data_IF_586473434461
#
_entry.id   IF_586473434461
#
_cell.length_a   1.000
_cell.length_b   1.000
_cell.length_c   1.000
_cell.angle_alpha   90.00
_cell.angle_beta   90.00
_cell.angle_gamma   90.00
#
_symmetry.space_group_name_H-M   'P 1'
#
loop_
_entity.id
_entity.type
_entity.pdbx_description
1 polymer ?
#
# COMPACT_ATOMS: atom_id res chain seq x y z
N UNK A 1 9.55 12.27 11.27
CA UNK A 1 11.11 12.46 11.63
C UNK A 1 11.80 10.88 11.75
N UNK A 2 10.76 10.08 12.04
CA UNK A 2 11.51 9.05 12.55
C UNK A 2 12.13 7.36 11.75
N UNK A 3 11.53 7.49 10.21
CA UNK A 3 12.11 6.64 10.37
C UNK A 3 13.21 6.97 9.19
N UNK A 4 13.27 7.64 8.61
CA UNK A 4 14.71 8.45 8.12
C UNK A 4 16.19 8.00 9.16
N UNK A 5 15.77 8.35 10.30
CA UNK A 5 16.63 8.77 11.42
C UNK A 5 17.00 7.10 11.67
N UNK A 6 15.93 5.94 11.58
CA UNK A 6 16.37 4.76 11.98
C UNK A 6 16.93 3.98 11.10
N UNK A 7 16.59 4.47 9.31
CA UNK A 7 18.02 3.93 8.53
C UNK A 7 19.23 4.40 8.92
N UNK A 8 19.65 5.84 9.74
CA UNK A 8 20.83 6.04 9.62
C UNK A 8 21.54 4.94 10.62
N UNK A 9 20.66 4.82 11.58
CA UNK A 9 21.13 3.71 12.79
C UNK A 9 21.27 2.15 12.40
N UNK A 10 20.03 1.89 11.80
CA UNK A 10 19.92 0.34 11.07
C UNK A 10 19.87 0.61 9.11
N UNK A 11 20.97 0.45 8.73
CA UNK A 11 21.02 0.64 7.30
C UNK A 11 20.39 -0.44 6.44
N UNK A 12 20.22 -1.70 6.99
CA UNK A 12 19.25 -2.60 6.63
C UNK A 12 18.11 -1.75 6.46
N UNK A 13 16.96 -1.18 7.06
CA UNK A 13 16.49 -0.41 7.12
C UNK A 13 15.87 0.76 5.79
N UNK A 14 17.04 0.82 5.22
CA UNK A 14 17.61 1.76 4.10
C UNK A 14 16.48 0.74 2.62
N UNK A 15 16.57 -0.75 2.40
CA UNK A 15 15.98 -1.19 1.72
C UNK A 15 14.62 -1.54 1.88
N UNK A 16 13.88 -0.65 2.56
CA UNK A 16 12.93 -0.67 3.16
C UNK A 16 11.65 0.09 3.02
N UNK A 17 10.68 0.57 2.37
CA UNK A 17 10.22 1.71 2.39
C UNK A 17 8.53 1.70 2.55
N UNK A 18 7.61 2.31 3.29
CA UNK A 18 6.39 2.32 3.41
C UNK A 18 5.68 3.27 2.58
N UNK A 19 4.95 2.59 2.50
CA UNK A 19 4.07 3.11 1.19
C UNK A 19 2.39 2.82 1.58
N UNK A 20 1.14 3.52 0.85
CA UNK A 20 -0.12 3.91 1.04
C UNK A 20 -0.57 3.39 -0.29
N UNK A 21 -1.79 3.11 -0.38
CA UNK A 21 -2.45 3.04 -1.75
C UNK A 21 -4.38 3.22 -0.98
N UNK A 22 -5.20 3.71 -2.09
CA UNK A 22 -6.42 3.84 -1.44
C UNK A 22 -7.32 3.60 -2.54
N UNK A 23 -7.99 2.50 -2.44
CA UNK A 23 -9.31 2.20 -3.03
C UNK A 23 -10.51 1.78 -2.56
N UNK A 24 -11.66 2.76 -2.80
CA UNK A 24 -13.07 2.89 -2.32
C UNK A 24 -13.08 1.80 -1.45
N UNK A 25 -14.15 1.41 -0.48
CA UNK A 25 -14.49 0.15 0.54
C UNK A 25 -15.85 0.14 -0.22
N UNK A 26 -16.41 -1.15 -0.12
CA UNK A 26 -17.89 -1.43 -0.88
C UNK A 26 -18.71 -0.61 -0.41
N UNK A 27 -18.85 0.12 0.44
CA UNK A 27 -19.22 1.01 1.72
C UNK A 27 -19.78 2.60 0.66
N UNK A 28 -18.98 2.86 0.22
CA UNK A 28 -18.43 4.32 -0.07
C UNK A 28 -18.50 3.82 -1.91
N UNK A 29 -18.32 2.91 -2.29
CA UNK A 29 -18.95 2.35 -3.99
C UNK A 29 -20.73 2.35 -3.87
N UNK A 30 -21.47 2.29 -2.70
CA UNK A 30 -22.69 1.88 -2.75
C UNK A 30 -23.39 3.10 -2.39
N UNK A 31 -24.30 3.88 -3.20
CA UNK A 31 -25.24 4.64 -2.85
C UNK A 31 -26.73 4.38 -1.91
N UNK A 32 -26.89 3.20 -2.26
CA UNK A 32 -27.96 2.68 -0.76
C UNK A 32 -27.48 2.49 0.43
N UNK A 33 -26.02 3.07 0.78
CA UNK A 33 -25.32 3.16 2.20
C UNK A 33 -25.55 4.63 2.03
N UNK A 34 -25.89 5.65 1.48
CA UNK A 34 -25.62 6.74 2.29
C UNK A 34 -26.81 7.49 2.43
N UNK A 35 -28.16 6.52 2.57
CA UNK A 35 -29.33 7.19 3.07
C UNK A 35 -30.13 7.03 4.15
N UNK A 36 -29.27 6.47 5.46
CA UNK A 36 -29.31 6.23 6.81
C UNK A 36 -27.88 6.65 7.45
N UNK A 37 -27.49 7.83 7.58
CA UNK A 37 -26.29 8.06 7.91
C UNK A 37 -26.01 8.54 9.65
N UNK A 38 -25.33 7.26 10.36
CA UNK A 38 -24.70 7.62 11.23
C UNK A 38 -24.23 8.35 11.15
N UNK A 39 -23.40 8.70 12.93
CA UNK A 39 -22.09 10.33 13.07
C UNK A 39 -21.21 9.50 11.89
N UNK A 40 -20.81 8.33 11.79
CA UNK A 40 -19.51 7.83 11.88
C UNK A 40 -19.72 7.53 10.34
N UNK A 41 -20.65 7.01 9.17
CA UNK A 41 -20.92 7.19 8.39
C UNK A 41 -20.80 8.54 7.88
N UNK A 42 -21.65 9.39 8.26
CA UNK A 42 -21.47 11.23 7.46
C UNK A 42 -19.75 11.33 7.62
N UNK A 43 -18.96 11.48 8.82
CA UNK A 43 -17.58 11.69 8.58
C UNK A 43 -16.63 10.53 8.07
N UNK A 44 -17.13 9.42 7.27
CA UNK A 44 -16.91 8.38 6.50
C UNK A 44 -17.07 9.76 4.70
N UNK A 45 -18.66 9.43 4.49
CA UNK A 45 -18.43 9.52 3.57
C UNK A 45 -18.37 10.56 2.96
N UNK A 46 -18.17 12.06 3.76
CA UNK A 46 -17.51 12.99 3.87
C UNK A 46 -15.96 13.13 3.44
N UNK A 47 -15.03 12.41 4.10
CA UNK A 47 -13.88 11.94 4.07
C UNK A 47 -13.42 11.20 3.70
N UNK A 48 -12.46 11.16 2.68
CA UNK A 48 -11.55 9.54 2.60
C UNK A 48 -11.03 8.81 3.33
N UNK A 49 -10.65 10.06 4.28
CA UNK A 49 -10.07 9.60 5.65
C UNK A 49 -10.56 8.53 6.98
N UNK A 50 -12.22 8.98 6.52
CA UNK A 50 -13.11 8.04 7.05
C UNK A 50 -13.19 6.35 6.42
N UNK A 51 -12.68 6.39 5.00
CA UNK A 51 -12.33 4.89 4.92
C UNK A 51 -11.58 4.14 4.90
N UNK A 52 -11.37 3.51 6.33
CA UNK A 52 -10.01 2.41 7.02
C UNK A 52 -10.12 1.70 6.06
N UNK A 53 -11.34 0.79 5.43
CA UNK A 53 -11.61 -0.28 4.61
C UNK A 53 -10.83 -0.09 3.45
N UNK A 54 -11.10 1.22 2.66
CA UNK A 54 -10.38 1.49 2.16
C UNK A 54 -8.97 1.55 1.50
N UNK A 55 -8.26 2.08 2.55
CA UNK A 55 -6.71 2.14 2.86
C UNK A 55 -6.10 0.67 2.62
N UNK A 56 -4.79 0.84 2.82
CA UNK A 56 -3.65 -0.13 2.45
C UNK A 56 -2.02 0.15 3.17
N UNK A 57 -1.81 -0.53 3.83
CA UNK A 57 -0.46 0.22 4.06
C UNK A 57 0.56 -1.02 3.56
N UNK A 58 1.68 -0.54 2.79
CA UNK A 58 2.51 -1.45 2.15
C UNK A 58 3.68 -1.06 2.89
N UNK A 59 4.58 -2.37 3.24
CA UNK A 59 6.04 -2.08 3.15
C UNK A 59 6.53 -3.07 2.00
N UNK A 60 7.30 -1.87 0.86
CA UNK A 60 8.13 -2.37 0.22
C UNK A 60 9.54 -2.94 -0.04
N UNK A 61 10.17 -3.65 -0.46
CA UNK A 61 11.34 -4.42 -0.12
C UNK A 61 11.74 -4.33 -1.77
N UNK A 62 13.16 -3.33 -1.21
CA UNK A 62 14.39 -3.37 -2.28
C UNK A 62 14.55 -4.61 -3.12
N UNK A 63 14.36 -4.92 -4.35
CA UNK A 63 14.91 -6.13 -4.87
C UNK A 63 16.32 -6.43 -4.97
N UNK A 64 16.74 -5.32 -5.42
CA UNK A 64 18.34 -5.11 -5.43
C UNK A 64 18.74 -5.74 -4.16
N UNK A 65 18.74 -5.38 -3.06
CA UNK A 65 18.90 -6.02 -2.08
C UNK A 65 18.40 -7.32 -2.10
N UNK A 66 17.35 -7.81 -2.21
CA UNK A 66 16.63 -9.17 -1.56
C UNK A 66 16.86 -10.08 -2.77
N UNK A 67 17.49 -10.22 -4.12
CA UNK A 67 17.29 -11.20 -5.34
C UNK A 67 18.72 -11.46 -4.67
N UNK A 68 19.10 -12.90 -5.12
CA UNK A 68 20.32 -13.33 -5.46
C UNK A 68 21.01 -13.05 -6.80
N UNK A 69 22.22 -12.89 -6.49
CA UNK A 69 22.90 -12.14 -7.71
C UNK A 69 22.98 -12.80 -9.24
N UNK A 70 22.39 -13.96 -9.01
CA UNK A 70 22.03 -14.75 -10.84
C UNK A 70 20.95 -14.70 -10.94
N UNK A 71 20.01 -13.37 -10.54
CA UNK A 71 18.65 -13.19 -10.25
C UNK A 71 18.56 -11.33 -11.21
N UNK A 72 19.65 -10.73 -10.52
CA UNK A 72 19.67 -9.13 -10.65
C UNK A 72 20.08 -9.00 -11.74
N UNK A 73 20.28 -9.40 -12.96
CA UNK A 73 20.85 -8.69 -14.48
C UNK A 73 19.17 -9.16 -15.37
N UNK A 74 18.00 -10.26 -15.21
CA UNK A 74 17.01 -10.16 -15.39
C UNK A 74 15.79 -9.69 -14.85
N UNK A 75 15.76 -8.93 -13.45
CA UNK A 75 14.85 -8.25 -12.65
C UNK A 75 15.32 -6.84 -12.64
N UNK A 76 14.00 -5.53 -13.22
CA UNK A 76 14.27 -4.40 -12.96
C UNK A 76 14.66 -3.68 -11.74
N UNK A 77 15.94 -2.80 -11.63
CA UNK A 77 15.76 -2.03 -10.53
C UNK A 77 14.91 -1.27 -10.07
N UNK A 78 14.11 -0.79 -10.16
CA UNK A 78 12.95 0.00 -10.27
C UNK A 78 11.96 -0.63 -10.01
N UNK A 79 11.89 -2.74 -9.58
CA UNK A 79 10.62 -3.09 -9.57
C UNK A 79 11.10 -3.71 -8.01
N UNK A 80 10.07 -3.73 -7.19
CA UNK A 80 10.45 -3.93 -5.57
C UNK A 80 9.57 -5.02 -5.79
N UNK A 81 9.57 -5.93 -4.34
CA UNK A 81 8.29 -7.28 -4.00
C UNK A 81 7.92 -6.11 -2.99
N UNK A 82 6.38 -6.13 -2.39
CA UNK A 82 5.40 -5.31 -1.45
C UNK A 82 4.52 -6.44 -0.32
N UNK A 83 4.59 -6.46 0.83
CA UNK A 83 3.44 -6.71 1.56
C UNK A 83 2.85 -5.76 2.29
N UNK A 84 1.65 -5.93 1.98
CA UNK A 84 0.55 -5.13 2.43
C UNK A 84 -0.09 -5.59 3.47
N UNK A 85 -1.24 -5.03 3.97
CA UNK A 85 -1.96 -4.78 4.78
C UNK A 85 -3.30 -4.04 4.91
N UNK A 86 -4.18 -4.53 5.08
CA UNK A 86 -5.83 -3.58 5.10
C UNK A 86 -6.67 -4.40 5.82
N UNK A 87 -7.40 -3.35 5.86
CA UNK A 87 -9.15 -4.03 6.65
C UNK A 87 -9.75 -4.05 5.16
N UNK A 88 -10.49 -5.30 5.31
CA UNK A 88 -11.43 -5.38 3.67
C UNK A 88 -13.04 -5.78 4.48
N UNK A 89 -14.13 -5.63 3.93
CA UNK A 89 -15.19 -5.99 4.11
C UNK A 89 -15.84 -5.51 5.84
N UNK A 90 -15.31 -5.09 6.53
CA UNK A 90 -15.76 -4.86 8.24
C UNK A 90 -17.47 -4.67 7.72
N UNK A 91 -18.26 -5.94 8.73
CA UNK A 91 -19.41 -5.72 8.59
C UNK A 91 -20.11 -4.51 9.61
N UNK A 92 -20.59 -3.46 9.09
CA UNK A 92 -21.09 -2.50 10.39
C UNK A 92 -21.28 -2.65 11.52
N UNK A 93 -20.35 -1.20 12.47
CA UNK A 93 -21.01 -1.52 14.04
C UNK A 93 -20.36 -2.40 14.68
N UNK A 94 -19.63 -3.67 13.88
CA UNK A 94 -18.48 -4.72 14.53
C UNK A 94 -17.46 -4.54 13.92
N UNK A 95 -16.46 -3.71 15.34
CA UNK A 95 -15.50 -3.60 15.27
C UNK A 95 -14.18 -4.55 15.27
N UNK A 96 -15.03 -5.86 15.34
CA UNK A 96 -14.11 -7.11 15.39
C UNK A 96 -12.90 -6.99 14.37
N UNK A 97 -11.44 -7.15 14.70
CA UNK A 97 -10.11 -7.17 13.99
C UNK A 97 -10.51 -8.50 13.14
N UNK A 98 -11.46 -9.29 12.80
CA UNK A 98 -11.65 -10.45 12.27
C UNK A 98 -11.56 -10.18 10.10
N UNK A 99 -11.12 -8.70 9.84
CA UNK A 99 -11.33 -8.83 8.54
C UNK A 99 -10.40 -8.46 7.90
N UNK A 100 -8.83 -8.77 8.50
CA UNK A 100 -7.61 -8.56 8.31
C UNK A 100 -7.15 -8.92 6.71
N UNK A 101 -7.01 -8.34 5.74
CA UNK A 101 -6.04 -9.02 4.48
C UNK A 101 -4.66 -8.45 4.31
N UNK A 102 -4.04 -9.53 4.00
CA UNK A 102 -2.50 -9.20 3.93
C UNK A 102 -2.65 -9.16 2.03
N UNK A 103 -1.54 -8.47 1.43
CA UNK A 103 -1.25 -8.42 -0.11
C UNK A 103 -0.26 -9.13 -0.28
N UNK A 104 0.45 -9.55 -0.98
CA UNK A 104 1.85 -9.45 -1.42
C UNK A 104 1.30 -9.52 -3.09
N UNK A 105 2.52 -8.69 -3.26
CA UNK A 105 2.40 -7.82 -4.68
C UNK A 105 3.39 -7.23 -5.59
N UNK A 106 4.41 -6.47 -6.38
CA UNK A 106 4.89 -5.90 -7.19
C UNK A 106 4.60 -4.12 -6.68
N UNK A 107 6.06 -3.69 -6.56
CA UNK A 107 5.96 -2.20 -5.92
C UNK A 107 6.79 -1.56 -7.12
N UNK A 108 6.66 -0.24 -7.40
CA UNK A 108 7.27 0.71 -8.50
C UNK A 108 8.51 1.49 -7.05
N UNK A 109 9.12 1.18 -7.58
CA UNK A 109 10.18 2.14 -6.68
C UNK A 109 11.08 3.36 -7.57
N UNK A 110 10.13 4.98 -7.50
CA UNK A 110 9.94 5.42 -8.12
C UNK A 110 11.63 6.15 -8.29
N UNK A 111 12.05 6.16 -6.67
CA UNK A 111 13.32 6.87 -6.93
C UNK A 111 14.24 6.36 -8.15
N UNK A 112 14.39 5.33 -8.37
CA UNK A 112 15.09 4.54 -9.38
C UNK A 112 14.67 4.93 -10.73
N UNK A 113 14.04 5.69 -11.15
CA UNK A 113 13.62 6.38 -12.19
C UNK A 113 14.68 6.80 -13.28
N UNK A 114 14.70 7.46 -14.04
CA UNK A 114 15.75 7.90 -14.82
C UNK A 114 15.46 9.58 -14.18
N UNK A 115 15.98 10.48 -14.28
CA UNK A 115 15.80 12.02 -14.08
C UNK A 115 17.32 12.26 -12.66
N UNK A 116 17.61 13.31 -12.33
CA UNK A 116 18.69 13.79 -11.40
C UNK A 116 18.61 15.24 -11.09
N UNK A 117 17.50 15.96 -11.35
CA UNK A 117 17.26 17.23 -11.26
C UNK A 117 16.72 17.28 -9.38
N UNK A 118 17.23 18.53 -8.93
CA UNK A 118 16.84 18.47 -7.49
C UNK A 118 15.27 18.19 -7.45
N UNK A 119 14.53 19.11 -8.34
CA UNK A 119 13.14 18.93 -8.39
C UNK A 119 12.49 17.57 -8.38
N UNK A 120 12.78 16.64 -9.46
CA UNK A 120 12.66 15.37 -9.75
C UNK A 120 13.20 14.62 -8.80
N UNK A 121 14.09 14.51 -8.51
CA UNK A 121 14.63 13.83 -7.08
C UNK A 121 13.34 13.99 -5.54
N UNK A 122 13.13 15.30 -5.49
CA UNK A 122 11.79 15.64 -4.52
C UNK A 122 10.51 14.95 -4.72
N UNK A 123 9.99 15.42 -6.02
CA UNK A 123 9.21 14.88 -6.41
C UNK A 123 8.61 13.32 -6.51
N UNK A 124 9.96 12.68 -7.35
CA UNK A 124 9.97 11.22 -7.21
C UNK A 124 10.16 10.75 -5.44
N UNK A 125 10.22 11.06 -4.68
CA UNK A 125 10.46 10.97 -3.46
C UNK A 125 8.70 11.00 -2.69
N UNK A 126 8.56 12.35 -2.89
CA UNK A 126 6.68 12.01 -2.26
C UNK A 126 5.98 11.43 -3.13
N UNK A 127 6.16 10.83 -4.47
CA UNK A 127 5.28 9.84 -5.00
C UNK A 127 5.46 8.74 -4.99
N UNK A 128 6.44 8.31 -4.09
CA UNK A 128 7.11 6.98 -4.17
C UNK A 128 6.34 6.34 -2.66
N UNK A 129 5.95 7.71 -1.37
CA UNK A 129 5.20 7.21 -0.54
C UNK A 129 3.73 6.47 -1.13
N UNK A 130 3.38 6.63 -2.55
CA UNK A 130 2.22 6.08 -2.82
C UNK A 130 2.58 4.62 -3.21
N UNK A 131 1.62 3.86 -3.12
CA UNK A 131 1.70 2.74 -3.95
C UNK A 131 0.97 2.56 -5.58
N UNK A 132 1.62 2.75 -6.22
CA UNK A 132 0.85 2.73 -7.37
C UNK A 132 0.11 1.54 -7.80
N UNK A 133 -0.72 1.59 -8.94
CA UNK A 133 -1.50 0.04 -9.26
C UNK A 133 -0.49 -0.84 -9.98
N UNK A 134 -0.71 -1.96 -9.34
CA UNK A 134 0.46 -3.00 -9.41
C UNK A 134 -0.70 -4.53 -9.19
N UNK A 135 0.00 -5.47 -10.18
CA UNK A 135 -0.34 -6.75 -9.85
C UNK A 135 0.30 -6.89 -8.16
N UNK A 136 -1.15 -7.70 -7.54
CA UNK A 136 -0.85 -8.51 -6.47
C UNK A 136 -1.61 -9.44 -5.78
N UNK A 137 -1.55 -10.56 -5.17
CA UNK A 137 -1.94 -11.18 -4.80
C UNK A 137 -2.70 -10.95 -2.95
N UNK A 138 -4.16 -11.13 -3.09
CA UNK A 138 -4.59 -10.78 -1.82
C UNK A 138 -5.05 -12.16 -0.81
N UNK A 139 -4.62 -12.31 -0.09
CA UNK A 139 -4.63 -13.17 1.16
C UNK A 139 -5.80 -12.84 2.12
N UNK A 140 -7.16 -13.54 1.94
CA UNK A 140 -7.95 -13.18 3.04
C UNK A 140 -7.77 -13.90 4.23
N UNK A 141 -8.18 -13.84 5.39
CA UNK A 141 -8.08 -15.19 6.45
C UNK A 141 -9.02 -16.39 6.52
N UNK A 142 -9.58 -16.36 5.03
CA UNK A 142 -10.15 -17.87 5.14
C UNK A 142 -8.83 -19.09 4.27
N UNK A 143 -7.78 -17.92 3.47
CA UNK A 143 -6.69 -18.53 2.42
C UNK A 143 -7.51 -18.28 1.58
N UNK A 144 -8.39 -17.61 1.18
CA UNK A 144 -8.79 -17.43 -0.40
C UNK A 144 -7.49 -16.26 -1.24
N UNK A 145 -7.29 -16.82 -2.44
CA UNK A 145 -6.20 -15.87 -3.05
C UNK A 145 -7.16 -15.09 -3.85
N UNK A 146 -6.68 -14.12 -4.47
CA UNK A 146 -7.50 -13.21 -5.46
C UNK A 146 -6.19 -12.69 -6.28
N UNK A 147 -6.45 -12.70 -7.34
CA UNK A 147 -5.43 -11.70 -8.57
C UNK A 147 -5.87 -10.48 -8.77
N UNK A 148 -5.80 -9.01 -8.10
CA UNK A 148 -5.54 -7.96 -7.73
C UNK A 148 -4.94 -7.40 -8.72
N UNK A 149 -5.44 -6.46 -10.11
CA UNK A 149 -4.53 -5.06 -10.11
C UNK A 149 -5.41 -4.14 -9.07
N UNK A 150 -4.43 -4.14 -7.95
CA UNK A 150 -4.79 -2.91 -6.80
C UNK A 150 -4.64 -1.63 -7.80
N UNK A 151 -5.55 -0.73 -7.37
CA UNK A 151 -5.82 0.48 -8.10
C UNK A 151 -5.21 1.53 -6.56
#
# INVERSE_FOLDING_TARGET
>A
AGYPLLQEYWPVLGHFQFKISYFPSRYYQNERYATTPGFFDYMAYEYPVGDYDGMTFWLSADTDWLLPASLKPYWPDWLNLALGYGARDLPQGNMELKYRTWYLGLDYNLEKLPGDTPFLKSLKSVLNAIHFPAPAIRIGENGQVFYLLKL
#
